data_IF_798268339817
#
_entry.id   IF_798268339817
#
_cell.length_a   1.000
_cell.length_b   1.000
_cell.length_c   1.000
_cell.angle_alpha   90.00
_cell.angle_beta   90.00
_cell.angle_gamma   90.00
#
_symmetry.space_group_name_H-M   'P 1'
#
loop_
_entity.id
_entity.type
_entity.pdbx_description
1 polymer ?
#
# COMPACT_ATOMS: atom_id res chain seq x y z
N UNK A 1 -13.11 14.23 11.40
CA UNK A 1 -12.00 13.88 10.76
C UNK A 1 -12.02 12.90 9.41
N UNK A 2 -10.56 13.34 8.61
CA UNK A 2 -11.21 12.92 7.31
C UNK A 2 -10.67 11.18 7.20
N UNK A 3 -11.15 10.58 7.08
CA UNK A 3 -10.67 9.36 6.49
C UNK A 3 -9.77 8.88 4.98
N UNK A 4 -8.95 8.17 5.06
CA UNK A 4 -8.16 8.02 3.80
C UNK A 4 -8.48 6.69 4.11
N UNK A 5 -8.01 6.17 2.40
CA UNK A 5 -7.70 4.33 1.95
C UNK A 5 -6.21 4.11 1.61
N UNK A 6 -5.63 3.26 2.34
CA UNK A 6 -4.60 2.75 2.05
C UNK A 6 -4.56 1.69 1.44
N UNK A 7 -4.00 1.32 0.25
CA UNK A 7 -3.88 0.30 -0.45
C UNK A 7 -2.54 -0.43 -0.21
N UNK A 8 -2.64 -1.88 0.51
CA UNK A 8 -1.49 -2.86 0.94
C UNK A 8 -0.83 -3.80 0.30
N UNK A 9 0.03 -3.84 -0.11
CA UNK A 9 0.51 -4.87 -0.53
C UNK A 9 1.25 -5.10 0.56
N UNK A 10 2.45 -6.35 0.21
CA UNK A 10 3.46 -7.24 1.05
C UNK A 10 3.07 -7.26 2.90
N UNK A 11 3.73 -7.20 3.54
CA UNK A 11 4.24 -7.14 4.95
C UNK A 11 2.06 -6.74 5.63
N UNK A 12 1.41 -5.59 4.37
CA UNK A 12 0.72 -5.31 5.73
C UNK A 12 -0.31 -5.60 4.88
N UNK A 13 -0.31 -6.87 3.99
CA UNK A 13 -1.41 -7.77 3.69
C UNK A 13 -1.55 -8.48 5.06
N UNK A 14 -0.93 -8.76 5.99
CA UNK A 14 -1.34 -9.30 7.59
C UNK A 14 -2.14 -8.58 8.75
N UNK A 15 -3.22 -8.82 8.40
CA UNK A 15 -4.27 -8.55 9.32
C UNK A 15 -3.40 -8.03 10.69
N UNK A 16 -2.78 -9.44 11.33
CA UNK A 16 -2.32 -9.01 13.05
C UNK A 16 -1.14 -8.03 12.63
N UNK A 17 -0.13 -7.83 11.78
CA UNK A 17 0.82 -7.04 11.55
C UNK A 17 0.13 -5.56 11.55
N UNK A 18 -0.77 -5.34 10.73
CA UNK A 18 -1.05 -3.94 10.51
C UNK A 18 -1.98 -3.97 11.55
N UNK A 19 -2.68 -4.63 12.48
CA UNK A 19 -3.75 -4.01 13.75
C UNK A 19 -2.78 -3.51 14.50
N UNK A 20 -1.25 -4.02 14.92
CA UNK A 20 -0.51 -3.39 15.25
C UNK A 20 0.41 -2.16 15.03
N UNK A 21 0.20 -2.04 14.38
CA UNK A 21 0.79 -0.92 13.70
C UNK A 21 -0.10 0.37 13.42
N UNK A 22 -1.11 0.16 13.38
CA UNK A 22 -2.62 1.18 13.12
C UNK A 22 -3.18 0.51 13.93
N UNK A 23 -3.94 0.83 14.95
CA UNK A 23 -5.07 -0.35 16.12
C UNK A 23 -5.85 0.75 15.27
N UNK A 24 -6.39 1.36 14.94
CA UNK A 24 -7.84 2.76 14.42
C UNK A 24 -7.91 2.03 12.69
N UNK A 25 -7.08 1.36 12.21
CA UNK A 25 -7.53 0.84 11.33
C UNK A 25 -8.00 -0.04 10.66
N UNK A 26 -9.25 0.05 9.71
CA UNK A 26 -10.41 -1.41 9.55
C UNK A 26 -10.00 -1.36 7.89
N UNK A 27 -9.87 -2.91 8.01
CA UNK A 27 -10.10 -3.64 6.85
C UNK A 27 -11.69 -3.66 5.89
N UNK A 28 -11.52 -2.85 4.91
CA UNK A 28 -12.70 -2.68 4.49
C UNK A 28 -13.06 -3.24 3.02
N UNK A 29 -12.36 -4.41 2.56
CA UNK A 29 -12.34 -4.38 1.09
C UNK A 29 -10.91 -4.88 0.20
N UNK A 30 -11.33 -4.88 -0.98
CA UNK A 30 -10.18 -5.97 -1.81
C UNK A 30 -9.97 -4.28 -3.18
N UNK A 31 -8.69 -4.81 -3.74
CA UNK A 31 -8.70 -3.89 -5.25
C UNK A 31 -7.66 -4.90 -6.08
N UNK A 32 -7.63 -4.07 -7.06
CA UNK A 32 -6.17 -4.12 -7.82
C UNK A 32 -5.80 -2.97 -8.63
N UNK A 33 -4.48 -2.79 -8.35
CA UNK A 33 -3.70 -2.04 -9.04
C UNK A 33 -3.09 -2.35 -10.57
N UNK A 34 -4.07 -1.75 -11.59
CA UNK A 34 -4.13 -2.01 -12.82
C UNK A 34 -2.25 -1.29 -13.17
N UNK A 35 -1.92 -2.22 -13.79
CA UNK A 35 -0.58 -2.06 -15.10
C UNK A 35 0.91 -1.04 -13.56
N UNK A 36 0.77 -2.18 -12.80
CA UNK A 36 1.87 -2.30 -12.13
C UNK A 36 2.32 -3.78 -11.90
N UNK A 37 3.44 -4.07 -11.44
CA UNK A 37 4.09 -5.57 -10.74
C UNK A 37 4.41 -5.19 -9.62
N UNK A 38 4.73 -6.27 -8.98
CA UNK A 38 5.28 -6.87 -7.51
C UNK A 38 6.85 -7.06 -7.50
N UNK A 39 7.60 -6.29 -7.20
CA UNK A 39 8.96 -6.56 -7.13
C UNK A 39 9.82 -6.83 -5.65
N UNK A 40 10.39 -7.25 -5.57
CA UNK A 40 11.27 -7.31 -4.75
C UNK A 40 12.89 -6.59 -5.29
N UNK A 41 13.35 -5.37 -4.12
CA UNK A 41 14.40 -4.34 -4.24
C UNK A 41 15.30 -4.94 -3.19
N UNK A 42 16.54 -4.81 -3.41
CA UNK A 42 17.57 -4.87 -2.66
C UNK A 42 18.52 -4.04 -2.24
N UNK A 43 18.86 -4.17 -0.50
CA UNK A 43 19.47 -2.71 -0.76
C UNK A 43 20.53 -3.41 0.82
N UNK A 44 21.68 -2.54 1.19
CA UNK A 44 22.33 -3.03 2.39
C UNK A 44 22.14 -3.97 3.54
N UNK A 45 20.54 -3.25 3.69
CA UNK A 45 20.14 -3.82 4.86
C UNK A 45 19.25 -4.57 4.32
N UNK A 46 18.57 -4.92 3.70
CA UNK A 46 18.31 -6.22 3.36
C UNK A 46 16.87 -6.15 1.94
N UNK A 47 16.11 -7.02 1.62
CA UNK A 47 15.21 -6.97 0.48
C UNK A 47 13.69 -6.60 1.05
N UNK A 48 13.22 -5.37 -0.43
CA UNK A 48 12.13 -4.92 0.12
C UNK A 48 11.05 -5.45 -0.94
N UNK A 49 9.87 -5.13 -0.53
CA UNK A 49 8.58 -5.08 -1.59
C UNK A 49 8.44 -4.22 -1.95
N UNK A 50 7.88 -3.99 -3.11
CA UNK A 50 7.54 -2.94 -4.01
C UNK A 50 6.83 -2.77 -5.15
N UNK A 51 6.15 -2.17 -5.74
CA UNK A 51 5.55 -1.62 -6.72
C UNK A 51 5.87 -0.56 -7.83
N UNK A 52 6.31 -1.48 -9.23
CA UNK A 52 6.45 -0.34 -10.65
C UNK A 52 6.10 -0.38 -11.26
N UNK A 53 5.78 0.24 -12.13
CA UNK A 53 4.69 0.54 -13.53
C UNK A 53 5.66 -0.70 -14.51
N UNK A 54 3.84 -1.49 -14.97
CA UNK A 54 4.43 -2.59 -15.89
C UNK A 54 3.08 -2.42 -16.62
N UNK A 55 3.04 -2.27 -17.35
CA UNK A 55 1.49 -2.21 -18.68
C UNK A 55 1.30 -3.63 -18.33
N UNK A 56 -0.02 -3.89 -18.28
CA UNK A 56 -0.61 -5.14 -18.72
C UNK A 56 -0.75 -6.25 -17.19
N UNK A 57 0.88 -6.10 -16.56
CA UNK A 57 0.14 -6.41 -15.39
C UNK A 57 -0.59 -6.25 -14.00
N UNK A 58 -1.22 -6.66 -13.46
CA UNK A 58 -1.95 -6.33 -12.34
C UNK A 58 -1.41 -6.70 -10.89
N UNK A 59 -1.53 -6.12 -9.49
CA UNK A 59 -1.30 -6.38 -8.52
C UNK A 59 -2.75 -6.46 -7.52
N UNK A 60 -3.08 -7.44 -6.91
CA UNK A 60 -3.80 -7.58 -6.01
C UNK A 60 -3.33 -7.18 -4.40
N UNK A 61 -4.15 -6.36 -3.49
CA UNK A 61 -4.28 -5.03 -2.70
C UNK A 61 -5.47 -5.23 -1.88
N UNK A 62 -4.99 -5.41 -0.30
CA UNK A 62 -6.17 -5.12 0.41
C UNK A 62 -6.10 -3.18 0.50
N UNK A 63 -7.36 -3.36 0.96
CA UNK A 63 -7.93 -2.01 1.12
C UNK A 63 -8.28 -1.62 2.73
N UNK A 64 -7.41 -0.48 3.22
CA UNK A 64 -8.07 -0.69 4.66
C UNK A 64 -8.28 0.96 4.74
N UNK A 65 -9.47 1.67 5.62
CA UNK A 65 -9.79 2.79 5.65
C UNK A 65 -8.81 3.11 7.08
N UNK A 66 -8.23 4.43 6.85
CA UNK A 66 -6.97 4.84 8.13
C UNK A 66 -7.41 5.90 8.70
N UNK A 67 -7.03 6.25 9.43
CA UNK A 67 -7.18 8.16 10.20
C UNK A 67 -5.91 8.47 10.07
N UNK A 68 -5.91 10.02 10.57
CA UNK A 68 -4.72 10.42 10.54
C UNK A 68 -3.37 9.98 11.45
N UNK A 69 -3.83 9.50 12.77
CA UNK A 69 -2.80 9.05 13.22
C UNK A 69 -2.26 7.28 12.73
N UNK A 70 -3.10 6.95 12.39
CA UNK A 70 -3.00 5.61 11.14
C UNK A 70 -1.73 6.18 10.20
N UNK A 71 -2.37 7.24 9.53
CA UNK A 71 -1.02 7.51 8.22
C UNK A 71 0.10 8.14 8.73
N UNK A 72 0.75 8.58 9.98
CA UNK A 72 1.45 9.06 10.47
C UNK A 72 2.57 7.83 10.65
N UNK A 73 1.71 6.57 11.46
CA UNK A 73 2.43 5.24 11.99
C UNK A 73 3.19 4.96 10.55
N UNK A 74 2.25 4.77 9.18
CA UNK A 74 2.41 4.32 8.31
C UNK A 74 3.65 5.20 7.59
N UNK A 75 3.54 6.70 7.70
CA UNK A 75 4.93 7.14 6.90
C UNK A 75 6.01 7.07 7.89
N UNK A 76 5.62 6.53 8.84
CA UNK A 76 7.45 6.02 9.86
C UNK A 76 7.61 4.82 9.36
N UNK A 77 6.74 4.19 9.21
CA UNK A 77 7.50 2.51 9.14
C UNK A 77 8.33 2.40 7.59
N UNK A 78 7.28 3.08 6.64
CA UNK A 78 7.59 3.05 5.48
C UNK A 78 9.06 4.00 5.08
N UNK A 79 9.37 4.68 6.35
CA UNK A 79 10.34 5.59 5.90
C UNK A 79 10.11 6.95 4.56
N UNK A 80 8.68 7.51 4.82
CA UNK A 80 8.36 8.56 3.71
C UNK A 80 8.87 9.62 4.54
N UNK A 81 9.04 10.52 3.57
CA UNK A 81 8.89 10.36 2.05
C UNK A 81 10.50 9.98 1.86
N UNK A 82 11.42 9.63 2.58
CA UNK A 82 12.69 9.57 2.27
C UNK A 82 12.67 7.91 1.37
N UNK A 83 12.60 6.65 2.07
CA UNK A 83 13.03 4.94 1.39
C UNK A 83 11.23 4.82 0.40
N UNK A 84 10.18 5.66 0.58
CA UNK A 84 9.17 5.06 0.16
C UNK A 84 8.37 6.58 0.17
N UNK A 85 7.81 6.79 -1.30
CA UNK A 85 6.81 7.74 -1.74
C UNK A 85 5.14 7.47 -1.68
N UNK A 86 4.65 8.42 -1.72
CA UNK A 86 3.21 8.03 -1.77
C UNK A 86 2.73 8.56 -2.85
N UNK A 87 1.54 7.81 -3.59
CA UNK A 87 1.41 7.54 -4.55
C UNK A 87 -0.24 7.95 -4.33
N UNK A 88 -1.12 8.55 -5.38
CA UNK A 88 -2.37 8.77 -5.25
C UNK A 88 -3.28 8.13 -6.13
N UNK A 89 -4.30 7.82 -6.24
CA UNK A 89 -5.04 7.10 -7.66
C UNK A 89 -6.30 6.67 -6.83
N UNK A 90 -6.92 7.04 -7.74
CA UNK A 90 -8.36 6.47 -7.65
C UNK A 90 -9.10 4.81 -8.01
N UNK A 91 -9.09 4.16 -7.63
CA UNK A 91 -9.39 2.69 -8.04
C UNK A 91 -10.87 1.96 -7.63
N UNK A 92 -11.91 1.32 -8.52
CA UNK A 92 -12.36 0.53 -7.90
C UNK A 92 -12.49 -0.60 -6.63
N UNK A 93 -13.09 -0.57 -5.64
CA UNK A 93 -12.78 -1.10 -4.01
C UNK A 93 -14.03 -2.26 -4.16
N UNK A 94 -13.73 -4.08 -3.78
CA UNK A 94 -14.88 -4.35 -3.49
C UNK A 94 -15.07 -4.30 -1.85
N UNK A 95 -16.11 -4.13 -1.75
CA UNK A 95 -16.65 -4.46 -0.21
C UNK A 95 -16.21 -5.44 0.23
N UNK A 96 -15.53 -6.26 1.54
CA UNK A 96 -15.54 -6.99 2.47
C UNK A 96 -16.91 -7.82 2.55
N UNK A 97 -17.70 -6.56 2.68
CA UNK A 97 -19.35 -7.18 3.84
C UNK A 97 -19.83 -7.41 2.86
N UNK A 98 -20.37 -6.11 1.66
CA UNK A 98 -20.95 -6.05 0.92
C UNK A 98 -21.03 -7.13 -1.14
N UNK A 99 -19.52 -7.24 -0.99
CA UNK A 99 -19.14 -6.95 -2.27
C UNK A 99 -19.61 -6.00 -3.05
N UNK A 100 -20.23 -4.98 -2.60
CA UNK A 100 -20.35 -3.83 -4.02
C UNK A 100 -18.75 -3.03 -4.43
N UNK A 101 -19.15 -2.68 -5.76
CA UNK A 101 -17.86 -2.33 -5.96
C UNK A 101 -18.03 0.06 -5.93
N UNK A 102 -17.32 0.16 -5.43
CA UNK A 102 -16.96 1.82 -4.93
C UNK A 102 -15.34 2.51 -5.46
N UNK A 103 -15.74 3.31 -6.57
CA UNK A 103 -14.22 4.32 -6.46
C UNK A 103 -14.01 4.70 -5.30
N UNK A 104 -13.03 4.75 -5.30
CA UNK A 104 -12.16 5.84 -4.24
C UNK A 104 -10.97 6.33 -4.70
N UNK A 105 -10.69 7.05 -4.02
CA UNK A 105 -9.15 7.76 -4.51
C UNK A 105 -8.38 7.14 -2.72
N UNK A 106 -7.30 6.28 -3.23
CA UNK A 106 -6.32 5.86 -2.29
C UNK A 106 -5.04 6.36 -2.44
N UNK A 107 -4.06 5.61 -1.29
CA UNK A 107 -2.76 6.03 -1.57
C UNK A 107 -2.18 5.01 -0.85
N UNK A 108 -1.12 4.17 -1.44
CA UNK A 108 -0.03 3.78 -1.85
C UNK A 108 1.32 4.17 -1.83
N UNK A 109 2.66 3.30 -0.69
CA UNK A 109 3.72 3.91 -0.73
C UNK A 109 4.45 2.55 -1.62
N UNK A 110 5.31 3.63 -2.13
CA UNK A 110 6.40 2.73 -3.55
C UNK A 110 7.11 3.03 -3.25
N UNK A 111 9.01 2.02 -3.42
CA UNK A 111 9.67 2.95 -3.18
C UNK A 111 10.39 3.56 -3.79
N UNK A 112 11.20 4.90 -3.74
CA UNK A 112 11.95 5.08 -4.93
C UNK A 112 13.07 4.97 -6.02
N UNK A 113 12.84 4.73 -7.38
CA UNK A 113 13.39 4.41 -8.09
C UNK A 113 15.20 4.68 -8.30
N UNK A 114 15.42 5.46 -7.15
CA UNK A 114 17.01 5.57 -7.35
C UNK A 114 17.14 4.79 -6.00
N UNK A 115 16.52 4.33 -4.96
CA UNK A 115 17.18 2.95 -3.68
C UNK A 115 16.81 1.97 -4.42
N UNK A 116 15.57 1.56 -5.94
CA UNK A 116 15.71 0.32 -6.40
C UNK A 116 17.03 -0.04 -7.29
N UNK A 117 18.31 0.76 -7.63
CA UNK A 117 19.37 0.33 -8.40
C UNK A 117 19.94 -1.16 -7.90
N UNK A 118 20.04 -1.02 -6.58
CA UNK A 118 20.68 -2.25 -5.98
C UNK A 118 19.76 -3.16 -5.96
N UNK A 119 19.81 -4.03 -6.87
CA UNK A 119 19.10 -5.53 -7.22
C UNK A 119 19.09 -7.08 -6.19
N UNK A 120 18.62 -7.63 -6.20
CA UNK A 120 18.81 -9.21 -5.40
C UNK A 120 18.82 -9.87 -6.05
#
# INVERSE_FOLDING_TARGET
>A
MQKRYYIAYGSNLNIRQMKFRCPTARIIGTATLPDYELLFKGSKTGSYLTVEPKKGKNVPVAVWETTETDEAALDRYEGFPTFYYKAEMELPIVGIRTGKVRKRKVYVYIMHEDLSLIHI
#
